data_IF_788602582065
#
_entry.id   IF_788602582065
#
_cell.length_a   1.000
_cell.length_b   1.000
_cell.length_c   1.000
_cell.angle_alpha   90.00
_cell.angle_beta   90.00
_cell.angle_gamma   90.00
#
_symmetry.space_group_name_H-M   'P 1'
#
loop_
_entity.id
_entity.type
_entity.pdbx_description
1 polymer ?
#
# COMPACT_ATOMS: atom_id res chain seq x y z
N UNK A 1 13.33 -7.80 39.47
CA UNK A 1 13.17 -8.49 38.09
C UNK A 1 11.88 -8.81 39.14
N UNK A 2 10.34 -8.32 38.92
CA UNK A 2 9.28 -8.55 39.39
C UNK A 2 8.92 -10.36 38.30
N UNK A 3 8.83 -11.23 38.80
CA UNK A 3 8.57 -12.38 38.18
C UNK A 3 6.88 -12.19 37.86
N UNK A 4 6.63 -11.45 36.77
CA UNK A 4 5.43 -11.77 36.23
C UNK A 4 5.05 -12.98 36.10
N UNK A 5 3.87 -13.56 36.26
CA UNK A 5 3.71 -15.14 36.27
C UNK A 5 3.16 -14.78 34.60
N UNK A 6 3.48 -16.21 33.98
CA UNK A 6 3.30 -16.65 33.06
C UNK A 6 1.75 -16.49 32.31
N UNK A 7 1.05 -16.88 32.92
CA UNK A 7 -0.71 -16.54 32.81
C UNK A 7 -1.14 -15.00 33.19
N UNK A 8 -0.22 -14.38 33.80
CA UNK A 8 -0.63 -12.93 33.65
C UNK A 8 -1.02 -11.90 32.35
N UNK A 9 0.01 -12.02 31.43
CA UNK A 9 0.19 -11.45 29.97
C UNK A 9 -0.58 -12.40 29.02
N UNK A 10 -0.95 -13.60 29.03
CA UNK A 10 -1.94 -14.06 28.67
C UNK A 10 -3.77 -13.34 28.51
N UNK A 11 -3.56 -13.23 30.30
CA UNK A 11 -4.79 -12.83 30.60
C UNK A 11 -5.13 -11.45 30.16
N UNK A 12 -3.81 -10.71 30.35
CA UNK A 12 -4.28 -8.96 29.93
C UNK A 12 -4.23 -8.91 28.25
N UNK A 13 -3.50 -9.56 27.47
CA UNK A 13 -3.99 -9.93 26.06
C UNK A 13 -5.30 -10.13 26.28
N UNK A 14 -5.71 -11.47 26.57
CA UNK A 14 -7.30 -11.62 26.22
C UNK A 14 -7.96 -10.64 26.78
N UNK A 15 -7.74 -10.19 27.82
CA UNK A 15 -8.73 -8.74 28.21
C UNK A 15 -8.48 -7.59 27.44
N UNK A 16 -7.54 -7.40 27.03
CA UNK A 16 -7.04 -6.17 26.02
C UNK A 16 -8.44 -6.56 24.47
N UNK A 17 -7.75 -8.07 24.36
CA UNK A 17 -9.01 -8.18 23.16
C UNK A 17 -10.25 -8.10 23.26
N UNK A 18 -10.70 -8.28 24.50
CA UNK A 18 -12.25 -8.42 24.64
C UNK A 18 -13.04 -6.81 24.94
N UNK A 19 -11.87 -6.31 25.81
CA UNK A 19 -11.65 -4.30 25.87
C UNK A 19 -12.49 -3.88 24.65
N UNK A 20 -11.26 -3.67 23.75
CA UNK A 20 -11.34 -3.58 22.43
C UNK A 20 -12.19 -3.89 21.14
N UNK A 21 -12.71 -5.34 21.50
CA UNK A 21 -13.62 -5.64 20.82
C UNK A 21 -15.41 -5.53 20.99
N UNK A 22 -15.45 -5.10 22.42
CA UNK A 22 -17.05 -4.55 22.43
C UNK A 22 -16.72 -3.44 22.42
N UNK A 23 -15.37 -2.56 22.84
CA UNK A 23 -15.55 -1.00 22.99
C UNK A 23 -15.04 -0.26 21.49
N UNK A 24 -14.62 -0.64 20.49
CA UNK A 24 -14.36 -0.18 19.42
C UNK A 24 -15.54 0.16 18.56
N UNK A 25 -15.83 1.24 18.29
CA UNK A 25 -17.05 2.12 17.43
C UNK A 25 -16.52 2.29 16.38
N UNK A 26 -16.73 1.22 14.97
CA UNK A 26 -16.72 1.10 14.18
C UNK A 26 -18.00 2.16 13.11
N UNK A 27 -17.26 2.82 12.37
CA UNK A 27 -18.18 3.65 11.39
C UNK A 27 -19.68 2.42 10.30
N UNK A 28 -21.09 3.05 10.38
CA UNK A 28 -21.60 1.82 9.78
C UNK A 28 -21.31 2.42 8.50
N UNK A 29 -21.50 1.49 7.51
CA UNK A 29 -21.71 1.32 6.07
C UNK A 29 -19.95 0.02 5.89
N UNK A 30 -19.43 -0.07 6.96
CA UNK A 30 -18.07 -0.88 6.71
C UNK A 30 -18.59 -2.34 6.48
N UNK A 31 -17.91 -2.94 5.18
CA UNK A 31 -18.35 -4.09 4.64
C UNK A 31 -17.07 -5.13 5.79
N UNK A 32 -17.87 -6.46 6.46
CA UNK A 32 -17.22 -7.45 6.72
C UNK A 32 -17.48 -6.73 8.56
N UNK A 33 -18.03 -5.86 9.15
CA UNK A 33 -17.49 -5.30 10.39
C UNK A 33 -16.99 -5.95 11.89
N UNK A 34 -17.65 -7.44 11.82
CA UNK A 34 -16.85 -8.31 12.47
C UNK A 34 -15.68 -8.59 12.54
N UNK A 35 -15.53 -9.36 11.09
CA UNK A 35 -13.93 -9.78 10.87
C UNK A 35 -13.30 -8.68 10.84
N UNK A 36 -13.91 -7.27 10.67
CA UNK A 36 -12.66 -6.10 10.98
C UNK A 36 -12.55 -5.93 12.20
N UNK A 37 -13.12 -6.03 13.25
CA UNK A 37 -12.89 -6.00 14.87
C UNK A 37 -12.34 -6.98 15.59
N UNK A 38 -12.54 -8.35 15.20
CA UNK A 38 -11.34 -9.09 15.45
C UNK A 38 -9.90 -9.18 15.02
N UNK A 39 -9.82 -8.54 13.67
CA UNK A 39 -8.63 -8.29 13.17
C UNK A 39 -8.23 -6.94 13.97
N UNK A 40 -8.74 -6.03 14.40
CA UNK A 40 -8.12 -5.04 14.82
C UNK A 40 -7.72 -5.20 15.98
N UNK A 41 -8.71 -5.89 17.35
CA UNK A 41 -8.36 -6.08 18.38
C UNK A 41 -7.06 -7.29 18.21
N UNK A 42 -6.65 -7.92 17.34
CA UNK A 42 -5.53 -8.56 17.20
C UNK A 42 -4.52 -8.06 17.30
N UNK A 43 -4.74 -6.39 16.50
CA UNK A 43 -3.20 -5.58 15.76
C UNK A 43 -3.44 -4.60 17.43
N UNK A 44 -4.37 -4.39 17.87
CA UNK A 44 -4.14 -3.09 18.97
C UNK A 44 -3.49 -4.20 20.07
N UNK A 45 -4.59 -5.61 20.21
CA UNK A 45 -3.89 -6.35 21.41
C UNK A 45 -2.03 -6.68 21.44
N UNK A 46 -1.83 -7.10 19.89
CA UNK A 46 0.01 -7.22 20.15
C UNK A 46 0.90 -5.65 19.75
N UNK A 47 -0.02 -4.56 19.70
CA UNK A 47 0.49 -3.34 19.54
C UNK A 47 1.12 -2.92 21.10
N UNK A 48 0.10 -3.42 21.94
CA UNK A 48 -0.20 -2.89 23.16
C UNK A 48 0.83 -4.18 24.32
N UNK A 49 0.93 -5.21 23.73
CA UNK A 49 1.79 -6.07 24.15
C UNK A 49 3.19 -6.01 24.47
N UNK A 50 3.48 -4.66 23.38
CA UNK A 50 4.26 -4.06 23.25
C UNK A 50 4.83 -3.28 23.67
N UNK A 51 4.04 -2.18 24.08
CA UNK A 51 4.44 -1.13 24.38
C UNK A 51 4.27 -0.90 26.28
N UNK A 52 4.45 -2.21 26.65
CA UNK A 52 4.51 -1.76 28.55
C UNK A 52 4.97 -2.02 29.11
N UNK A 53 6.21 -3.35 28.99
CA UNK A 53 7.18 -3.68 30.28
C UNK A 53 8.53 -4.68 30.04
N UNK A 54 9.28 -5.00 28.99
CA UNK A 54 10.30 -6.19 28.84
C UNK A 54 11.45 -5.59 27.87
N UNK A 55 11.42 -5.25 26.82
CA UNK A 55 12.48 -5.04 26.08
C UNK A 55 12.61 -6.24 25.76
N UNK A 56 12.03 -7.26 25.27
CA UNK A 56 12.25 -8.60 24.68
C UNK A 56 12.30 -8.78 23.51
N UNK A 57 11.08 -7.84 23.19
CA UNK A 57 10.64 -7.62 21.41
C UNK A 57 10.93 -6.58 20.77
N UNK A 58 11.35 -5.96 19.47
CA UNK A 58 10.79 -5.07 18.76
C UNK A 58 9.82 -5.08 17.97
N UNK A 59 8.99 -3.60 18.27
CA UNK A 59 7.12 -3.63 18.39
C UNK A 59 6.76 -4.03 17.09
N UNK A 60 7.40 -5.19 15.92
CA UNK A 60 6.58 -5.79 15.02
C UNK A 60 6.89 -7.21 14.93
N UNK A 61 7.64 -7.42 15.42
CA UNK A 61 7.91 -8.96 15.36
C UNK A 61 7.52 -10.00 15.62
N UNK A 62 6.55 -10.20 16.59
CA UNK A 62 5.45 -10.69 16.96
C UNK A 62 4.76 -10.80 15.77
N UNK A 63 3.58 -10.17 15.60
CA UNK A 63 2.40 -9.54 14.33
C UNK A 63 3.10 -10.03 13.30
N UNK A 64 4.52 -9.97 12.45
CA UNK A 64 4.62 -10.40 11.88
C UNK A 64 4.84 -11.81 11.39
N UNK A 65 5.41 -12.60 12.75
CA UNK A 65 5.52 -13.66 13.21
C UNK A 65 3.83 -14.40 12.56
N UNK A 66 2.93 -13.95 13.24
CA UNK A 66 1.24 -14.19 13.12
C UNK A 66 1.37 -14.16 11.71
N UNK A 67 1.40 -13.30 11.18
CA UNK A 67 0.90 -12.51 9.56
C UNK A 67 1.90 -13.91 8.31
N UNK A 68 2.90 -13.86 8.65
CA UNK A 68 3.67 -14.66 8.20
C UNK A 68 3.62 -16.04 8.15
N UNK A 69 3.14 -16.23 9.31
CA UNK A 69 3.18 -18.22 9.78
C UNK A 69 2.17 -18.71 8.74
N UNK A 70 1.28 -18.39 7.71
CA UNK A 70 0.12 -18.78 7.03
C UNK A 70 1.05 -19.27 5.76
N UNK A 71 0.71 -20.69 5.48
CA UNK A 71 1.45 -21.08 4.34
C UNK A 71 1.00 -20.63 2.95
N UNK A 72 1.71 -20.53 1.56
CA UNK A 72 0.89 -20.59 0.44
C UNK A 72 0.30 -21.27 -0.21
N UNK A 73 -1.19 -20.96 -0.29
CA UNK A 73 -1.96 -21.95 -1.03
C UNK A 73 -1.51 -22.07 -2.44
N UNK A 74 -1.36 -23.62 -2.16
CA UNK A 74 -1.52 -24.71 -3.99
C UNK A 74 -2.05 -24.34 -4.57
N UNK A 75 -2.12 -23.60 -5.69
CA UNK A 75 -3.10 -23.90 -6.68
C UNK A 75 -2.28 -24.47 -8.01
N UNK A 76 -3.45 -25.85 -7.77
CA UNK A 76 -3.03 -26.96 -8.86
C UNK A 76 -3.15 -26.26 -10.23
N UNK A 77 -3.51 -25.20 -10.64
CA UNK A 77 -3.29 -24.91 -12.17
C UNK A 77 -1.72 -23.42 -12.25
N UNK A 78 -1.57 -23.40 -11.16
CA UNK A 78 0.24 -23.04 -11.59
C UNK A 78 1.14 -23.67 -10.87
N UNK A 79 1.77 -23.58 -12.01
CA UNK A 79 3.02 -23.32 -11.65
C UNK A 79 4.02 -22.23 -10.81
N UNK A 80 3.97 -22.18 -9.33
CA UNK A 80 5.24 -21.10 -8.71
C UNK A 80 6.18 -21.94 -8.31
N UNK A 81 7.49 -21.08 -8.76
CA UNK A 81 9.15 -20.63 -8.84
C UNK A 81 9.25 -19.47 -7.86
N UNK A 82 9.56 -19.48 -6.92
CA UNK A 82 10.56 -18.59 -6.39
C UNK A 82 12.15 -18.86 -6.34
N UNK A 83 12.75 -17.44 -6.84
CA UNK A 83 14.06 -17.37 -7.19
C UNK A 83 14.65 -15.90 -6.89
N UNK A 84 15.78 -15.63 -6.76
CA UNK A 84 16.45 -14.75 -5.90
C UNK A 84 17.37 -13.66 -6.81
N UNK A 85 17.11 -12.43 -6.68
CA UNK A 85 17.86 -11.52 -7.85
C UNK A 85 18.18 -10.69 -6.81
N UNK A 86 20.07 -9.89 -7.12
CA UNK A 86 20.05 -9.41 -6.29
C UNK A 86 19.90 -9.12 -5.19
N UNK A 87 20.10 -10.36 -4.07
CA UNK A 87 19.39 -10.49 -2.83
C UNK A 87 17.61 -10.08 -2.62
N UNK A 88 17.57 -9.93 -3.23
CA UNK A 88 15.33 -9.80 -3.61
C UNK A 88 15.11 -11.44 -4.28
N UNK A 89 14.40 -11.83 -2.86
CA UNK A 89 13.68 -12.80 -3.42
C UNK A 89 12.05 -12.76 -4.02
N UNK A 90 12.07 -12.74 -5.23
CA UNK A 90 11.05 -13.49 -6.20
C UNK A 90 10.14 -14.32 -6.50
N UNK A 91 8.86 -13.93 -5.99
CA UNK A 91 8.16 -15.97 -6.48
C UNK A 91 7.31 -15.16 -7.80
N UNK A 92 7.19 -15.81 -8.77
CA UNK A 92 6.51 -16.33 -9.85
C UNK A 92 5.33 -17.36 -9.76
N UNK A 93 4.81 -16.83 -10.39
CA UNK A 93 3.24 -17.99 -10.95
C UNK A 93 3.00 -17.97 -12.26
N UNK A 94 2.77 -18.75 -12.30
CA UNK A 94 2.86 -19.32 -14.43
C UNK A 94 1.67 -20.37 -14.53
N UNK A 95 0.81 -20.54 -15.33
CA UNK A 95 -0.13 -20.97 -15.27
C UNK A 95 0.44 -22.28 -16.03
N UNK A 96 0.12 -23.59 -15.72
CA UNK A 96 0.78 -24.47 -16.05
C UNK A 96 0.35 -25.21 -17.88
N UNK A 97 -0.82 -24.91 -18.28
CA UNK A 97 -0.99 -24.99 -19.53
C UNK A 97 0.05 -24.24 -20.57
N UNK A 98 0.34 -24.83 -21.57
CA UNK A 98 1.22 -24.32 -22.74
C UNK A 98 0.85 -23.28 -23.43
N UNK A 99 1.84 -22.19 -23.71
CA UNK A 99 1.34 -20.89 -23.77
C UNK A 99 1.04 -21.06 -25.24
N UNK A 100 -0.27 -20.87 -25.57
CA UNK A 100 -0.24 -20.48 -27.03
C UNK A 100 -0.14 -19.33 -27.90
N UNK A 101 0.75 -18.52 -27.03
CA UNK A 101 1.35 -17.75 -27.56
C UNK A 101 2.21 -16.64 -26.18
N UNK A 102 2.61 -14.84 -26.92
CA UNK A 102 3.22 -14.22 -25.86
C UNK A 102 1.74 -14.05 -25.15
N UNK A 103 2.33 -13.91 -23.47
CA UNK A 103 1.02 -13.48 -22.01
C UNK A 103 1.37 -12.07 -21.74
N UNK A 104 0.59 -11.46 -21.31
CA UNK A 104 0.53 -10.56 -20.26
C UNK A 104 1.52 -10.74 -19.14
N UNK A 105 2.19 -9.60 -18.60
CA UNK A 105 2.86 -9.74 -17.74
C UNK A 105 2.48 -9.02 -16.59
N UNK A 106 2.68 -9.28 -15.24
CA UNK A 106 1.96 -8.57 -14.27
C UNK A 106 3.55 -8.63 -13.33
N UNK A 107 4.07 -7.39 -12.85
CA UNK A 107 4.74 -6.78 -11.30
C UNK A 107 4.00 -6.24 -10.44
N UNK A 108 4.25 -7.27 -9.57
CA UNK A 108 3.09 -6.76 -8.26
C UNK A 108 3.76 -6.29 -7.00
N UNK A 109 3.69 -5.44 -5.93
CA UNK A 109 4.63 -4.95 -4.99
C UNK A 109 3.68 -5.04 -4.21
N UNK A 110 3.85 -5.55 -3.23
CA UNK A 110 2.74 -6.31 -2.39
C UNK A 110 2.69 -5.18 -1.01
N UNK A 111 1.56 -4.86 -0.76
CA UNK A 111 1.52 -3.33 0.73
C UNK A 111 1.68 -4.01 1.82
N UNK A 112 1.80 -3.70 2.89
CA UNK A 112 2.21 -3.77 4.80
C UNK A 112 3.46 -2.77 5.29
N UNK A 113 3.30 -1.49 4.64
CA UNK A 113 3.88 -0.68 5.50
C UNK A 113 5.62 -0.46 5.10
N UNK A 114 5.55 -1.22 4.10
CA UNK A 114 7.62 -1.62 4.22
C UNK A 114 7.85 -2.58 5.20
N UNK A 115 6.67 -3.21 6.72
CA UNK A 115 7.14 -3.97 7.76
C UNK A 115 6.10 -5.30 7.42
N UNK A 116 5.29 -5.28 7.24
CA UNK A 116 4.76 -6.42 7.18
C UNK A 116 4.25 -6.89 5.68
N UNK A 117 3.93 -8.52 5.22
CA UNK A 117 3.86 -8.78 4.02
C UNK A 117 5.04 -9.77 3.59
N UNK A 118 4.83 -10.93 3.03
CA UNK A 118 6.24 -12.43 2.63
C UNK A 118 5.42 -12.72 1.41
N UNK A 119 6.13 -13.25 0.67
CA UNK A 119 5.73 -13.78 -0.88
C UNK A 119 4.67 -15.29 0.00
N UNK A 120 5.06 -15.66 1.33
CA UNK A 120 4.29 -16.83 1.74
C UNK A 120 2.58 -16.35 1.74
N UNK A 121 2.27 -14.66 2.11
CA UNK A 121 1.11 -14.96 1.83
C UNK A 121 0.12 -14.74 -0.07
N UNK A 122 -1.03 -14.50 0.20
CA UNK A 122 -2.05 -14.99 -0.74
C UNK A 122 -2.07 -13.95 -1.61
N UNK A 123 -1.76 -14.54 -3.31
CA UNK A 123 -2.11 -14.13 -4.47
C UNK A 123 -1.93 -15.05 -5.58
N UNK A 124 -3.19 -15.41 -6.47
CA UNK A 124 -3.05 -16.31 -7.74
C UNK A 124 -2.74 -15.64 -8.85
N UNK A 125 -2.44 -16.55 -9.77
CA UNK A 125 -2.23 -15.82 -11.08
C UNK A 125 -0.77 -14.96 -11.53
N UNK A 126 -0.28 -14.68 -12.65
CA UNK A 126 0.90 -14.12 -13.30
C UNK A 126 1.49 -12.97 -12.54
N UNK A 127 2.28 -13.09 -11.33
CA UNK A 127 2.49 -12.47 -10.74
C UNK A 127 4.20 -12.62 -10.02
N UNK A 128 4.64 -11.84 -10.32
CA UNK A 128 6.31 -11.37 -10.06
C UNK A 128 5.89 -10.88 -8.56
N UNK A 129 5.65 -11.41 -7.19
CA UNK A 129 5.47 -10.86 -6.12
C UNK A 129 7.25 -11.12 -5.39
N UNK A 130 7.88 -10.03 -5.02
CA UNK A 130 8.88 -9.45 -4.41
C UNK A 130 8.62 -9.96 -3.12
N UNK A 131 9.27 -10.17 -2.14
CA UNK A 131 9.88 -10.12 -0.45
C UNK A 131 11.19 -9.19 -0.34
N UNK A 132 10.61 -8.52 0.34
CA UNK A 132 11.98 -7.47 0.83
C UNK A 132 12.72 -8.64 2.15
N UNK A 133 13.76 -8.89 1.74
CA UNK A 133 14.06 -9.49 3.20
C UNK A 133 14.64 -8.53 4.29
N UNK A 134 13.57 -8.30 4.88
CA UNK A 134 14.38 -8.53 6.21
C UNK A 134 15.19 -9.72 7.10
N UNK A 135 15.95 -9.93 6.58
CA UNK A 135 16.67 -10.49 7.87
C UNK A 135 17.96 -10.03 8.00
N UNK A 136 18.68 -9.81 9.15
CA UNK A 136 19.87 -8.62 10.29
C UNK A 136 19.24 -7.29 10.23
N UNK A 137 19.76 -7.05 11.24
CA UNK A 137 19.34 -5.64 11.43
C UNK A 137 19.83 -4.66 10.69
N UNK A 138 19.58 -3.21 10.69
CA UNK A 138 19.65 -2.25 9.56
C UNK A 138 19.52 -1.84 8.45
N UNK A 139 18.54 -0.62 8.34
CA UNK A 139 18.15 0.10 6.64
C UNK A 139 17.00 -0.10 5.71
N UNK A 140 15.96 0.32 6.14
CA UNK A 140 14.05 0.47 5.73
C UNK A 140 14.49 1.27 4.63
N UNK A 141 15.87 1.79 3.73
CA UNK A 141 15.53 2.95 2.75
C UNK A 141 15.72 1.96 1.23
N UNK A 142 15.73 0.68 1.57
CA UNK A 142 15.94 -0.44 0.10
C UNK A 142 14.78 -0.54 -0.33
N UNK A 143 13.72 -0.84 0.06
CA UNK A 143 12.51 -1.29 -0.56
C UNK A 143 12.01 -1.18 -2.11
N UNK A 144 12.29 0.34 -2.23
CA UNK A 144 11.91 0.60 -3.34
C UNK A 144 13.41 0.02 -4.96
N UNK A 145 14.06 0.13 -4.38
CA UNK A 145 15.44 0.02 -4.79
C UNK A 145 15.38 -1.64 -5.42
N UNK A 146 14.98 -2.89 -4.52
CA UNK A 146 14.37 -3.79 -4.85
C UNK A 146 13.36 -4.23 -5.94
N UNK A 147 12.33 -3.16 -5.21
CA UNK A 147 11.11 -2.93 -6.63
C UNK A 147 11.87 -2.79 -7.86
N UNK A 148 12.77 -1.58 -7.92
CA UNK A 148 13.71 -1.69 -9.15
C UNK A 148 14.30 -2.52 -9.71
N UNK A 149 14.93 -3.26 -9.08
CA UNK A 149 16.02 -4.25 -9.20
C UNK A 149 14.93 -5.54 -9.92
N UNK A 150 13.84 -6.00 -9.27
CA UNK A 150 13.12 -6.87 -10.02
C UNK A 150 12.67 -6.49 -11.09
N UNK A 151 12.24 -5.24 -11.03
CA UNK A 151 11.22 -4.42 -12.94
C UNK A 151 12.14 -4.74 -13.81
N UNK A 152 13.76 -4.37 -13.29
CA UNK A 152 14.68 -4.46 -14.52
C UNK A 152 15.26 -5.77 -14.80
N UNK A 153 15.19 -6.55 -13.98
CA UNK A 153 15.25 -8.19 -14.23
C UNK A 153 13.97 -8.55 -15.06
N UNK A 154 12.78 -8.35 -14.50
CA UNK A 154 11.85 -9.18 -15.26
C UNK A 154 11.74 -8.64 -16.92
N UNK A 155 11.77 -6.93 -16.90
CA UNK A 155 11.49 -6.48 -18.47
C UNK A 155 12.95 -6.93 -19.12
N UNK A 156 14.44 -7.56 -18.46
CA UNK A 156 14.71 -7.93 -18.69
C UNK A 156 14.90 -9.02 -19.84
N UNK A 157 14.15 -10.12 -19.42
CA UNK A 157 14.39 -11.60 -19.18
C UNK A 157 12.54 -11.94 -20.13
N UNK A 158 11.94 -11.09 -20.44
CA UNK A 158 10.57 -11.30 -20.57
C UNK A 158 10.60 -12.70 -21.52
N UNK A 159 11.76 -12.83 -22.81
CA UNK A 159 11.06 -13.88 -23.46
C UNK A 159 11.54 -15.61 -22.90
N UNK A 160 12.01 -15.97 -21.56
CA UNK A 160 12.23 -16.65 -20.32
C UNK A 160 10.73 -16.97 -19.63
N UNK A 161 10.00 -16.18 -20.14
CA UNK A 161 8.82 -15.91 -19.38
C UNK A 161 7.33 -15.97 -20.31
N UNK A 162 7.84 -15.78 -21.50
CA UNK A 162 6.90 -15.86 -23.05
C UNK A 162 5.74 -14.55 -22.64
N UNK A 163 6.43 -13.44 -22.12
CA UNK A 163 5.53 -12.14 -21.46
C UNK A 163 5.69 -11.52 -23.53
N UNK A 164 4.54 -10.78 -23.64
CA UNK A 164 4.71 -9.75 -24.53
C UNK A 164 5.36 -8.48 -24.03
N UNK A 165 6.01 -8.00 -24.55
CA UNK A 165 6.71 -6.73 -24.13
C UNK A 165 5.94 -5.48 -24.58
N UNK A 166 4.95 -5.47 -25.16
CA UNK A 166 3.58 -4.34 -25.13
C UNK A 166 2.69 -4.57 -24.24
N UNK A 167 2.48 -5.97 -23.58
CA UNK A 167 1.43 -5.70 -22.35
C UNK A 167 2.48 -6.20 -20.83
N UNK A 168 3.05 -5.16 -20.64
CA UNK A 168 3.84 -5.32 -19.30
C UNK A 168 2.72 -3.95 -18.31
N UNK A 169 1.81 -4.52 -17.33
CA UNK A 169 1.45 -4.46 -15.97
C UNK A 169 2.09 -4.13 -14.83
N UNK A 170 2.51 -2.70 -14.42
CA UNK A 170 2.75 -2.68 -12.44
C UNK A 170 1.83 -2.54 -11.70
N UNK A 171 1.63 -3.16 -11.05
CA UNK A 171 0.77 -2.84 -9.72
C UNK A 171 1.10 -3.17 -8.55
N UNK A 172 0.12 -2.74 -6.97
CA UNK A 172 0.46 -2.99 -5.73
C UNK A 172 -0.64 -2.57 -5.13
N UNK A 173 -0.17 -3.18 -3.99
CA UNK A 173 -1.79 -2.37 -3.02
C UNK A 173 -0.98 -1.63 -1.65
N UNK A 174 -1.45 -0.38 -1.30
CA UNK A 174 -1.16 0.44 -0.27
C UNK A 174 0.48 0.95 -0.64
N UNK A 175 1.67 0.66 0.27
CA UNK A 175 2.96 1.14 0.11
C UNK A 175 3.20 0.20 -1.49
N UNK A 176 2.75 -1.01 -1.56
CA UNK A 176 2.93 -1.61 -2.59
C UNK A 176 3.00 -0.29 -4.11
N UNK A 177 1.18 0.09 -3.96
CA UNK A 177 0.74 1.20 -4.87
C UNK A 177 1.93 1.78 -5.01
N UNK A 178 2.69 2.80 -3.81
CA UNK A 178 3.23 3.89 -3.94
C UNK A 178 4.66 3.08 -4.32
N UNK A 179 5.47 2.07 -4.80
CA UNK A 179 6.34 1.61 -5.63
C UNK A 179 6.12 1.65 -6.95
N UNK A 180 4.74 0.68 -7.20
CA UNK A 180 4.41 1.02 -8.42
C UNK A 180 4.55 2.24 -9.13
N UNK A 181 3.99 3.20 -8.38
CA UNK A 181 3.66 4.95 -9.29
C UNK A 181 5.28 4.87 -9.12
N UNK A 182 6.32 5.03 -8.21
CA UNK A 182 7.73 5.40 -8.34
C UNK A 182 8.35 4.60 -9.09
N UNK A 183 8.30 3.40 -9.68
CA UNK A 183 8.75 2.52 -10.16
C UNK A 183 8.77 3.47 -12.05
N UNK A 184 7.02 3.48 -12.16
CA UNK A 184 6.55 3.97 -13.58
C UNK A 184 7.09 4.83 -13.89
N UNK A 185 7.61 6.33 -13.00
CA UNK A 185 8.25 7.35 -12.91
C UNK A 185 9.35 7.33 -13.60
N UNK A 186 10.22 6.07 -12.73
CA UNK A 186 11.53 6.16 -12.96
C UNK A 186 11.73 5.04 -14.36
N UNK A 187 11.18 4.41 -14.47
CA UNK A 187 11.47 3.50 -16.18
C UNK A 187 11.03 5.01 -17.48
N UNK A 188 10.21 6.13 -17.07
CA UNK A 188 10.50 7.23 -18.32
C UNK A 188 11.84 7.40 -18.93
N UNK A 189 12.69 7.06 -18.03
CA UNK A 189 14.08 7.43 -17.97
C UNK A 189 15.04 6.51 -18.92
N UNK A 190 14.56 5.24 -18.94
CA UNK A 190 14.72 4.15 -19.32
C UNK A 190 14.55 3.78 -20.88
N UNK A 191 15.06 4.38 -21.80
CA UNK A 191 14.52 4.28 -23.23
C UNK A 191 15.19 2.55 -23.56
N UNK A 192 15.88 1.62 -22.91
CA UNK A 192 16.49 0.73 -23.64
C UNK A 192 15.21 -0.44 -22.71
N UNK A 193 14.56 -0.28 -22.48
CA UNK A 193 13.34 -1.57 -21.71
C UNK A 193 12.08 -1.16 -22.30
N UNK A 194 11.48 -1.74 -22.44
CA UNK A 194 9.70 -1.84 -23.02
C UNK A 194 8.89 -0.89 -21.74
N UNK A 195 8.01 -0.12 -22.56
CA UNK A 195 6.61 0.66 -22.02
C UNK A 195 6.65 -0.37 -21.16
N UNK A 196 5.62 0.46 -19.72
CA UNK A 196 4.87 -0.13 -19.23
C UNK A 196 3.27 0.47 -19.92
N UNK A 197 2.30 -0.46 -20.29
CA UNK A 197 1.10 -0.55 -21.11
C UNK A 197 0.41 0.06 -19.67
N UNK A 198 -0.19 -0.37 -18.26
CA UNK A 198 -0.62 -0.10 -17.49
C UNK A 198 -0.49 -0.36 -15.73
N UNK A 199 -0.64 1.00 -15.31
CA UNK A 199 -0.23 0.61 -13.66
C UNK A 199 -1.88 0.39 -12.78
N UNK A 200 -1.79 -0.46 -11.79
CA UNK A 200 -3.13 -0.98 -11.16
C UNK A 200 -2.71 -0.17 -9.73
N UNK A 201 -3.28 0.59 -9.19
CA UNK A 201 -3.11 1.02 -7.77
C UNK A 201 -3.68 0.75 -6.70
N UNK A 202 -4.09 -0.23 -5.88
CA UNK A 202 -5.05 -0.68 -4.70
C UNK A 202 -4.83 0.46 -3.45
N UNK A 203 -5.81 1.39 -3.40
CA UNK A 203 -5.90 1.82 -2.15
C UNK A 203 -4.39 3.09 -1.80
N UNK A 204 -3.81 3.50 -3.08
CA UNK A 204 -2.55 3.72 -2.96
C UNK A 204 -2.29 4.70 -1.55
N UNK A 205 -1.04 4.43 -0.97
CA UNK A 205 -0.47 5.78 0.15
C UNK A 205 0.69 6.77 -0.98
N UNK A 206 0.24 7.71 -1.27
CA UNK A 206 1.11 8.45 -2.42
C UNK A 206 1.47 10.28 -1.94
N UNK A 207 1.44 10.85 -0.94
CA UNK A 207 1.61 11.95 -0.32
C UNK A 207 1.62 11.88 1.19
N UNK A 208 2.70 12.74 1.57
CA UNK A 208 3.53 12.97 3.23
C UNK A 208 3.31 14.82 3.11
N UNK A 209 2.65 15.35 2.38
CA UNK A 209 2.49 17.13 2.74
C UNK A 209 1.32 16.97 3.67
N UNK A 210 -0.02 16.54 3.27
CA UNK A 210 -1.53 17.24 3.71
C UNK A 210 -2.24 15.58 4.64
N UNK A 211 -1.33 15.71 6.00
CA UNK A 211 -2.68 14.72 6.88
C UNK A 211 -3.85 15.16 7.64
N UNK A 212 -4.36 16.37 6.55
CA UNK A 212 -5.86 16.53 7.15
C UNK A 212 -6.31 17.06 6.09
N UNK A 213 -5.98 16.52 4.96
CA UNK A 213 -7.18 15.86 4.17
C UNK A 213 -8.37 15.39 4.65
N UNK A 214 -9.41 15.34 3.77
CA UNK A 214 -10.77 14.75 4.43
C UNK A 214 -10.80 13.46 5.03
N UNK A 215 -10.21 12.57 4.04
CA UNK A 215 -10.06 11.27 4.55
C UNK A 215 -9.43 10.69 5.84
N UNK A 216 -8.60 11.64 6.00
CA UNK A 216 -7.39 11.35 7.25
C UNK A 216 -8.22 11.92 8.82
N UNK A 217 -8.96 12.86 8.05
CA UNK A 217 -9.47 13.51 9.61
C UNK A 217 -10.79 12.60 9.70
N UNK A 218 -11.76 12.12 8.92
CA UNK A 218 -12.96 11.18 8.90
C UNK A 218 -12.27 10.06 9.14
N UNK A 219 -11.63 9.42 8.45
CA UNK A 219 -11.01 7.88 9.06
C UNK A 219 -9.86 7.92 9.68
N UNK A 220 -9.57 9.27 10.83
CA UNK A 220 -8.60 8.83 11.83
C UNK A 220 -8.51 7.61 12.88
N UNK A 221 -9.87 7.14 12.88
CA UNK A 221 -9.65 6.07 13.66
C UNK A 221 -9.71 4.91 13.84
N UNK A 222 -10.67 4.58 12.04
CA UNK A 222 -10.94 3.74 11.70
C UNK A 222 -9.53 2.58 11.51
N UNK A 223 -10.24 1.29 11.83
CA UNK A 223 -9.02 0.05 12.31
C UNK A 223 -8.60 -0.20 11.16
N UNK A 224 -7.60 -1.40 10.65
CA UNK A 224 -6.56 -1.69 9.92
C UNK A 224 -5.41 -0.44 9.78
N UNK A 225 -6.32 0.53 9.25
CA UNK A 225 -5.20 2.25 9.17
C UNK A 225 -5.78 3.31 9.21
N UNK A 226 -5.29 4.16 10.58
CA UNK A 226 -5.49 5.30 11.18
C UNK A 226 -4.39 6.39 10.90
N UNK A 227 -5.01 7.29 11.06
CA UNK A 227 -4.03 8.99 10.95
C UNK A 227 -2.59 8.42 11.49
N UNK A 228 -2.61 8.30 12.62
CA UNK A 228 -1.18 8.50 13.15
C UNK A 228 -0.14 7.08 13.04
N UNK A 229 -1.02 5.70 13.08
CA UNK A 229 -0.28 4.85 12.29
C UNK A 229 0.16 5.36 10.49
N UNK A 230 -0.30 5.62 9.74
CA UNK A 230 -0.09 5.68 9.13
C UNK A 230 1.71 6.45 9.48
N UNK A 231 1.66 7.95 9.73
CA UNK A 231 3.05 8.78 10.07
C UNK A 231 3.81 7.71 10.91
N UNK A 232 3.36 7.09 11.93
CA UNK A 232 4.45 5.97 12.43
C UNK A 232 5.21 5.15 11.49
N UNK A 233 4.50 4.62 10.36
CA UNK A 233 4.75 4.01 9.42
C UNK A 233 5.98 4.37 8.97
N UNK A 234 5.54 5.83 8.18
CA UNK A 234 6.75 6.91 7.73
C UNK A 234 7.48 6.67 8.41
N UNK A 235 7.80 7.20 9.92
CA UNK A 235 9.00 7.31 10.41
C UNK A 235 9.71 5.52 10.36
N UNK A 236 9.12 4.14 10.46
CA UNK A 236 9.55 2.95 10.69
C UNK A 236 10.22 3.18 9.32
N UNK A 237 9.66 3.34 7.91
CA UNK A 237 9.84 3.14 6.73
C UNK A 237 11.57 3.85 6.51
N UNK A 238 11.30 5.25 7.17
CA UNK A 238 12.88 5.62 7.40
C UNK A 238 13.93 5.32 8.01
N UNK A 239 13.37 4.19 9.02
CA UNK A 239 14.44 4.05 9.79
C UNK A 239 14.79 4.84 10.74
N UNK A 240 13.53 5.65 11.20
CA UNK A 240 13.88 6.98 12.36
C UNK A 240 12.96 6.75 13.71
N UNK A 241 12.87 7.16 14.63
CA UNK A 241 12.14 7.55 15.82
C UNK A 241 11.31 8.56 15.52
N UNK A 242 10.11 8.14 16.13
CA UNK A 242 8.39 9.20 15.93
C UNK A 242 9.17 10.04 16.72
N UNK A 243 9.87 10.55 17.15
CA UNK A 243 9.92 11.62 18.72
C UNK A 243 8.90 12.45 18.11
N UNK A 244 8.83 13.03 16.89
CA UNK A 244 7.84 14.17 16.53
C UNK A 244 6.69 14.00 15.60
N UNK A 245 6.11 12.64 15.60
CA UNK A 245 4.92 11.98 14.79
C UNK A 245 3.81 13.27 15.61
N UNK A 246 3.71 13.40 16.92
CA UNK A 246 2.49 14.18 16.75
C UNK A 246 2.45 15.88 16.21
N UNK A 247 3.58 16.39 16.34
CA UNK A 247 3.99 18.01 15.38
C UNK A 247 3.57 17.58 13.63
N UNK A 248 3.93 16.18 13.08
CA UNK A 248 3.90 15.73 11.78
C UNK A 248 2.33 15.30 11.49
N UNK A 249 1.56 14.79 12.88
CA UNK A 249 0.27 15.03 12.42
C UNK A 249 -0.63 16.18 12.26
N UNK A 250 0.31 17.26 13.04
CA UNK A 250 -0.67 18.57 12.94
C UNK A 250 0.16 19.35 11.49
N UNK A 251 0.96 18.40 10.80
CA UNK A 251 1.52 19.00 9.73
C UNK A 251 2.68 20.22 9.38
N UNK A 252 3.09 20.08 10.71
CA UNK A 252 4.68 21.20 11.64
C UNK A 252 5.66 21.17 10.72
N UNK A 253 5.61 20.32 9.82
CA UNK A 253 6.92 19.87 8.97
C UNK A 253 7.11 19.95 7.72
N UNK A 254 5.57 20.39 7.09
CA UNK A 254 6.06 21.34 5.69
C UNK A 254 6.02 22.38 5.97
N UNK A 255 7.25 23.27 4.72
CA UNK A 255 7.13 24.72 5.00
C UNK A 255 6.19 25.16 3.46
N UNK A 256 5.76 26.39 4.71
CA UNK A 256 4.51 27.21 3.54
C UNK A 256 4.73 27.60 1.33
N UNK A 257 5.90 27.79 1.28
CA UNK A 257 6.16 27.48 0.45
C UNK A 257 6.02 26.64 -0.52
N UNK A 258 6.19 25.43 -0.08
CA UNK A 258 6.19 24.10 -0.51
C UNK A 258 4.12 23.65 -0.37
N UNK A 259 3.65 24.01 0.95
CA UNK A 259 2.33 23.97 0.86
C UNK A 259 1.48 24.47 -0.54
N UNK A 260 1.52 26.26 -0.81
CA UNK A 260 1.57 26.75 -2.17
C UNK A 260 1.85 26.16 -3.36
N UNK A 261 3.09 25.93 -3.23
CA UNK A 261 3.61 25.54 -4.64
C UNK A 261 2.91 23.72 -5.02
N UNK A 262 2.42 23.44 -3.64
CA UNK A 262 1.44 21.98 -5.17
C UNK A 262 0.24 22.01 -4.38
N UNK A 263 -0.36 22.93 -3.68
CA UNK A 263 -1.67 23.26 -2.97
C UNK A 263 -2.89 23.56 -4.47
N UNK A 264 -1.93 23.50 -6.08
CA UNK A 264 -2.75 23.00 -7.26
C UNK A 264 -3.16 21.52 -6.97
N UNK A 265 -2.48 20.72 -6.53
CA UNK A 265 -2.60 18.99 -6.81
C UNK A 265 -3.21 18.42 -5.16
N UNK A 266 -2.47 18.73 -4.29
CA UNK A 266 -2.65 18.78 -2.60
C UNK A 266 -3.63 19.69 -2.05
N UNK A 267 -5.29 19.75 -2.27
CA UNK A 267 -6.08 20.28 -1.79
C UNK A 267 -7.13 19.63 -0.72
N UNK A 268 -7.45 20.10 0.31
CA UNK A 268 -9.24 19.55 0.62
C UNK A 268 -10.16 20.39 -0.72
N UNK A 269 -10.18 21.34 -1.52
CA UNK A 269 -10.64 21.62 -2.53
C UNK A 269 -10.96 21.06 -3.48
N UNK A 270 -10.17 20.08 -3.89
CA UNK A 270 -10.09 19.09 -5.28
C UNK A 270 -10.58 18.35 -4.88
N UNK A 271 -11.18 17.96 -3.31
CA UNK A 271 -11.73 16.59 -3.34
C UNK A 271 -13.00 16.94 -3.18
N UNK A 272 -14.09 15.65 -3.96
CA UNK A 272 -15.37 16.53 -4.22
C UNK A 272 -16.22 16.63 -2.85
N UNK A 273 -17.23 16.83 -2.90
CA UNK A 273 -18.00 17.32 -1.45
C UNK A 273 -18.48 16.10 -1.12
N UNK A 274 -19.17 15.12 -1.77
CA UNK A 274 -19.98 14.32 -1.03
C UNK A 274 -18.66 13.36 -0.58
N UNK A 275 -17.25 13.37 -0.48
CA UNK A 275 -16.49 12.87 0.13
C UNK A 275 -16.04 13.34 2.02
N UNK A 276 -16.24 14.74 1.82
CA UNK A 276 -16.49 15.74 2.98
C UNK A 276 -17.24 15.20 3.94
N UNK A 277 -18.50 14.38 3.58
CA UNK A 277 -19.72 14.89 4.41
C UNK A 277 -19.79 14.46 5.90
N UNK A 278 -18.82 13.45 6.11
CA UNK A 278 -18.30 12.55 8.05
C UNK A 278 -17.37 13.47 8.48
N UNK A 279 -17.99 14.93 8.89
CA UNK A 279 -17.22 15.66 10.15
C UNK A 279 -15.83 16.18 9.57
N UNK A 280 -15.81 15.96 8.05
CA UNK A 280 -14.45 16.93 7.71
C UNK A 280 -14.46 18.59 8.43
N UNK A 281 -13.63 19.05 9.20
CA UNK A 281 -13.19 20.46 9.04
C UNK A 281 -12.04 21.20 8.26
N UNK A 282 -12.28 22.40 7.62
CA UNK A 282 -11.50 22.90 6.62
C UNK A 282 -10.21 23.58 8.30
N UNK A 283 -8.60 22.79 7.53
CA UNK A 283 -7.76 23.08 9.18
C UNK A 283 -7.71 24.96 8.78
N UNK A 284 -7.06 25.18 9.50
CA UNK A 284 -6.28 26.77 9.38
C UNK A 284 -4.92 26.99 9.79
N UNK A 285 -4.14 27.69 9.18
CA UNK A 285 -2.60 27.70 8.86
C UNK A 285 -1.93 26.60 9.93
N UNK A 286 -0.97 25.86 9.67
CA UNK A 286 0.02 25.46 10.92
C UNK A 286 0.89 25.90 10.94
N UNK A 287 1.39 26.09 12.59
CA UNK A 287 2.72 26.45 12.38
C UNK A 287 4.15 25.47 11.76
N UNK A 288 4.65 25.86 10.76
CA UNK A 288 5.89 25.49 10.22
C UNK A 288 6.93 25.29 11.52
N UNK A 289 7.75 23.80 11.94
CA UNK A 289 8.53 23.84 12.58
C UNK A 289 10.26 22.89 11.89
N UNK A 290 10.88 24.26 11.66
CA UNK A 290 11.89 23.89 11.14
C UNK A 290 12.73 22.63 11.39
N UNK A 291 12.73 22.03 12.62
CA UNK A 291 13.66 20.67 13.31
C UNK A 291 12.56 19.59 12.70
N UNK A 292 11.42 19.98 12.96
CA UNK A 292 10.45 18.68 12.41
C UNK A 292 10.48 18.84 11.15
N UNK A 293 10.56 19.58 10.18
CA UNK A 293 10.47 19.16 8.55
C UNK A 293 12.06 18.69 8.48
N UNK A 294 13.51 18.74 9.14
CA UNK A 294 14.55 18.26 8.82
C UNK A 294 14.60 17.04 9.49
N UNK A 295 13.44 16.32 10.94
CA UNK A 295 13.37 15.39 11.43
C UNK A 295 12.94 14.18 10.42
N UNK A 296 12.28 14.90 9.09
CA UNK A 296 11.29 13.79 8.13
C UNK A 296 10.88 14.22 6.58
N UNK A 297 11.66 15.18 6.36
CA UNK A 297 11.54 16.13 4.96
C UNK A 297 11.72 15.31 3.89
N UNK A 298 12.11 13.47 4.08
CA UNK A 298 12.27 12.40 2.84
C UNK A 298 10.54 12.30 2.46
N UNK A 299 9.78 12.11 3.07
CA UNK A 299 8.89 12.15 3.34
C UNK A 299 8.05 13.04 2.19
N UNK A 300 8.61 13.64 1.82
CA UNK A 300 8.35 15.30 0.75
C UNK A 300 8.91 14.96 0.18
N UNK A 301 9.52 13.97 -0.82
CA UNK A 301 10.93 13.53 -1.83
C UNK A 301 9.61 12.62 -2.52
N UNK A 302 9.80 13.00 -4.14
CA UNK A 302 9.13 11.93 -5.34
C UNK A 302 8.82 10.73 -5.20
N UNK A 303 10.49 10.33 -4.23
CA UNK A 303 10.54 8.90 -3.90
C UNK A 303 9.84 8.04 -3.20
N UNK A 304 9.21 9.09 -1.79
CA UNK A 304 7.99 8.48 -1.07
C UNK A 304 6.74 9.06 -1.22
N UNK A 305 7.01 10.34 -1.81
CA UNK A 305 5.11 11.07 -1.80
C UNK A 305 4.93 11.72 -4.07
N UNK A 306 4.93 10.60 -4.59
CA UNK A 306 5.21 10.25 -5.82
C UNK A 306 4.49 11.03 -6.59
N UNK A 307 3.31 11.16 -5.34
CA UNK A 307 1.66 12.72 -6.33
C UNK A 307 2.57 13.76 -6.35
N UNK A 308 3.98 14.12 -5.79
CA UNK A 308 4.59 15.48 -5.99
C UNK A 308 5.52 15.50 -7.20
N UNK A 309 5.20 14.70 -7.99
CA UNK A 309 5.68 14.68 -9.64
C UNK A 309 5.73 15.66 -10.51
N UNK A 310 6.51 16.55 -10.95
CA UNK A 310 5.78 17.78 -11.74
C UNK A 310 5.02 16.84 -12.79
N UNK A 311 4.31 17.85 -13.76
CA UNK A 311 3.28 17.66 -14.66
C UNK A 311 3.95 17.01 -15.75
N UNK A 312 5.17 17.54 -16.62
CA UNK A 312 5.90 16.94 -17.37
C UNK A 312 6.32 15.39 -17.02
N UNK A 313 5.99 14.89 -15.81
CA UNK A 313 6.27 13.04 -15.59
C UNK A 313 5.12 12.66 -15.53
N UNK A 314 3.98 13.01 -15.03
CA UNK A 314 3.13 12.98 -15.07
C UNK A 314 2.15 12.40 -16.41
N UNK A 315 2.06 13.54 -17.25
CA UNK A 315 1.31 13.41 -18.85
C UNK A 315 1.78 12.26 -19.52
N UNK A 316 3.29 11.55 -19.05
CA UNK A 316 4.38 10.68 -19.53
C UNK A 316 3.50 8.98 -19.15
N UNK A 317 2.86 9.24 -17.81
CA UNK A 317 2.36 8.16 -16.93
C UNK A 317 1.44 6.90 -17.82
N UNK A 318 1.70 5.03 -18.19
CA UNK A 318 0.63 5.03 -18.38
C UNK A 318 -0.42 5.19 -17.89
N UNK A 319 -1.46 4.50 -19.18
CA UNK A 319 -2.49 4.10 -18.33
C UNK A 319 -2.85 3.56 -16.99
N UNK A 320 -4.08 4.05 -16.14
CA UNK A 320 -4.12 4.17 -14.36
C UNK A 320 -5.27 3.24 -14.20
N UNK A 321 -5.26 1.83 -13.37
CA UNK A 321 -6.87 1.74 -12.92
C UNK A 321 -6.19 2.34 -11.23
N UNK A 322 -7.12 2.87 -10.26
CA UNK A 322 -7.26 3.06 -9.31
C UNK A 322 -8.41 2.79 -8.42
N UNK A 323 -7.94 1.88 -7.02
CA UNK A 323 -9.11 1.56 -6.25
C UNK A 323 -9.21 2.39 -5.01
N UNK A 324 -9.72 3.08 -4.62
CA UNK A 324 -10.00 3.68 -3.39
C UNK A 324 -11.15 2.72 -2.72
N UNK A 325 -11.30 3.45 -1.04
CA UNK A 325 -11.98 2.58 -0.49
C UNK A 325 -12.52 4.01 0.74
N UNK A 326 -13.93 3.79 1.26
CA UNK A 326 -14.54 5.05 2.12
C UNK A 326 -14.00 5.06 3.58
N UNK A 327 -13.78 3.88 3.86
CA UNK A 327 -12.82 4.04 4.98
C UNK A 327 -12.28 3.35 5.19
N UNK A 328 -11.03 4.25 4.46
CA UNK A 328 -9.82 4.77 4.05
C UNK A 328 -9.06 5.57 4.53
N UNK A 329 -8.31 6.09 5.25
CA UNK A 329 -7.13 7.50 5.74
C UNK A 329 -6.64 7.81 4.17
N UNK A 330 -6.09 6.82 3.64
CA UNK A 330 -5.35 6.83 2.30
C UNK A 330 -6.13 7.15 0.90
N UNK A 331 -7.57 7.51 1.17
CA UNK A 331 -9.18 7.75 0.33
C UNK A 331 -8.49 9.18 -0.79
N UNK A 332 -8.04 9.76 -0.04
CA UNK A 332 -7.73 11.10 -0.79
C UNK A 332 -6.47 10.84 -1.36
N UNK A 333 -5.38 10.00 -1.26
CA UNK A 333 -4.27 10.01 -1.74
C UNK A 333 -4.47 9.45 -3.34
N UNK A 334 -5.49 8.92 -3.47
CA UNK A 334 -6.00 8.12 -4.61
C UNK A 334 -6.40 9.19 -5.34
N UNK A 335 -7.63 9.58 -4.82
CA UNK A 335 -8.74 10.61 -5.35
C UNK A 335 -7.81 12.24 -5.91
N UNK A 336 -6.77 12.90 -5.32
CA UNK A 336 -5.79 13.63 -5.49
C UNK A 336 -5.24 12.85 -6.72
N UNK A 337 -4.46 11.60 -6.69
CA UNK A 337 -3.44 11.00 -7.99
C UNK A 337 -4.84 11.11 -8.98
N UNK A 338 -6.06 10.25 -9.01
CA UNK A 338 -6.62 10.25 -9.92
C UNK A 338 -7.30 11.90 -10.77
N UNK A 339 -7.68 12.61 -10.45
CA UNK A 339 -7.80 13.70 -11.05
C UNK A 339 -6.15 14.13 -11.36
N UNK A 340 -5.38 14.54 -10.92
CA UNK A 340 -4.03 14.72 -11.70
C UNK A 340 -3.25 13.90 -12.72
N UNK A 341 -3.40 12.96 -12.95
CA UNK A 341 -3.76 11.88 -14.07
C UNK A 341 -4.73 12.62 -15.11
N UNK A 342 -6.07 12.91 -14.77
CA UNK A 342 -7.04 13.27 -15.56
C UNK A 342 -6.61 14.04 -15.96
N UNK A 343 -6.26 15.40 -15.49
CA UNK A 343 -6.03 16.90 -15.97
C UNK A 343 -4.15 16.46 -16.36
N UNK A 344 -3.94 16.02 -16.78
CA UNK A 344 -2.73 15.75 -17.34
C UNK A 344 -3.01 14.81 -18.37
N UNK A 345 -3.72 14.03 -18.72
CA UNK A 345 -4.16 13.46 -19.91
C UNK A 345 -4.28 12.21 -20.54
N UNK A 346 -4.07 11.79 -18.77
CA UNK A 346 -3.23 10.53 -18.39
C UNK A 346 -4.92 9.71 -18.61
N UNK A 347 -4.93 8.46 -19.52
CA UNK A 347 -6.15 7.55 -19.00
C UNK A 347 -6.55 6.65 -18.18
N UNK A 348 -7.43 6.94 -16.96
CA UNK A 348 -7.67 6.76 -15.93
C UNK A 348 -8.84 6.08 -15.70
N UNK A 349 -9.59 4.58 -15.10
CA UNK A 349 -10.27 3.47 -14.33
C UNK A 349 -9.89 3.85 -13.07
N UNK A 350 -11.28 4.41 -12.63
CA UNK A 350 -11.27 4.69 -11.03
C UNK A 350 -12.78 3.86 -10.83
N UNK A 351 -12.06 2.64 -9.43
CA UNK A 351 -13.28 2.69 -8.75
C UNK A 351 -13.17 2.59 -7.20
N UNK A 352 -14.40 3.09 -6.69
CA UNK A 352 -15.03 3.33 -4.94
C UNK A 352 -15.41 2.41 -4.60
N UNK A 353 -14.83 1.73 -3.65
CA UNK A 353 -15.13 0.68 -2.36
C UNK A 353 -16.35 1.44 -1.70
N UNK A 354 -17.80 1.76 -1.64
CA UNK A 354 -18.37 2.42 -0.86
C UNK A 354 -17.99 1.97 0.54
N UNK A 355 -18.07 0.71 0.55
CA UNK A 355 -17.99 0.03 2.02
C UNK A 355 -17.12 -0.34 2.47
N UNK A 356 -15.70 -0.43 1.54
CA UNK A 356 -14.08 -0.68 1.54
C UNK A 356 -13.62 0.23 2.93
N UNK A 357 -12.28 -0.64 3.14
CA UNK A 357 -11.94 -0.23 4.05
C UNK A 357 -10.09 -0.50 3.97
N UNK A 358 -8.93 0.18 4.48
CA UNK A 358 -7.74 -0.34 3.97
C UNK A 358 -7.43 -1.48 4.08
N UNK A 359 -6.67 -2.29 3.10
CA UNK A 359 -6.19 -3.87 3.15
C UNK A 359 -7.29 -4.42 2.95
N UNK A 360 -8.62 -4.17 2.52
CA UNK A 360 -9.35 -5.25 2.26
C UNK A 360 -9.33 -6.56 1.63
N UNK A 361 -8.37 -6.51 0.71
CA UNK A 361 -8.26 -7.90 -0.43
C UNK A 361 -7.72 -8.92 0.96
N UNK A 362 -7.08 -8.44 1.99
CA UNK A 362 -6.76 -9.23 2.84
C UNK A 362 -7.82 -10.02 3.40
N UNK A 363 -9.17 -9.67 3.13
CA UNK A 363 -10.35 -9.86 4.26
C UNK A 363 -11.18 -11.03 2.99
N UNK A 364 -10.78 -10.80 1.47
CA UNK A 364 -11.27 -11.88 0.29
C UNK A 364 -10.37 -12.86 0.12
N UNK A 365 -11.27 -14.04 -0.26
CA UNK A 365 -10.69 -15.21 -0.63
C UNK A 365 -9.92 -15.08 -1.54
N UNK A 366 -8.65 -15.74 -2.17
CA UNK A 366 -7.90 -15.51 -3.07
C UNK A 366 -8.31 -15.57 -4.51
N UNK A 367 -9.50 -16.35 -4.67
CA UNK A 367 -10.68 -16.15 -5.78
C UNK A 367 -11.11 -15.10 -6.17
N UNK A 368 -11.55 -14.02 -4.75
CA UNK A 368 -12.32 -13.14 -5.28
C UNK A 368 -11.61 -11.91 -5.27
N UNK A 369 -9.91 -11.41 -4.82
CA UNK A 369 -9.21 -10.66 -4.63
C UNK A 369 -8.59 -10.95 -6.30
N UNK A 370 -8.80 -12.40 -6.97
CA UNK A 370 -8.74 -12.06 -8.63
C UNK A 370 -9.81 -11.86 -9.37
N UNK A 371 -11.25 -11.91 -8.73
CA UNK A 371 -12.32 -11.96 -9.18
C UNK A 371 -12.31 -10.05 -9.73
N UNK A 372 -12.25 -9.81 -8.19
CA UNK A 372 -12.01 -8.10 -8.52
C UNK A 372 -11.02 -7.34 -9.77
N UNK A 373 -10.13 -7.95 -9.62
CA UNK A 373 -9.40 -7.55 -10.54
C UNK A 373 -9.29 -8.54 -11.92
N UNK A 374 -9.89 -9.29 -12.25
CA UNK A 374 -10.10 -10.20 -12.97
C UNK A 374 -11.37 -9.78 -14.19
N UNK A 375 -12.57 -9.66 -12.94
CA UNK A 375 -14.03 -8.74 -13.79
C UNK A 375 -13.84 -7.44 -14.18
N UNK A 376 -12.68 -7.20 -13.90
CA UNK A 376 -12.45 -5.84 -14.34
C UNK A 376 -11.71 -5.42 -15.64
N UNK A 377 -10.58 -6.37 -15.66
CA UNK A 377 -9.47 -6.46 -16.57
C UNK A 377 -10.34 -7.19 -17.64
N UNK A 378 -11.63 -8.24 -17.32
CA UNK A 378 -12.26 -8.83 -18.42
C UNK A 378 -13.56 -7.85 -18.90
N UNK A 379 -13.90 -6.68 -18.16
CA UNK A 379 -15.42 -5.43 -18.73
C UNK A 379 -14.92 -4.36 -19.33
N UNK A 380 -13.43 -4.09 -19.23
CA UNK A 380 -13.10 -2.82 -19.99
C UNK A 380 -12.12 -2.37 -20.67
N UNK A 381 -11.83 -3.80 -20.88
CA UNK A 381 -10.99 -4.05 -22.35
C UNK A 381 -11.55 -4.85 -23.13
N UNK A 382 -12.86 -4.35 -23.78
CA UNK A 382 -13.35 -4.36 -24.51
C UNK A 382 -12.92 -5.23 -25.86
N UNK A 383 -11.88 -5.71 -26.08
CA UNK A 383 -10.90 -6.07 -27.56
C UNK A 383 -10.10 -7.21 -27.66
N UNK A 384 -10.24 -8.15 -26.58
CA UNK A 384 -9.58 -9.57 -25.89
C UNK A 384 -10.26 -10.36 -25.46
N UNK A 385 -10.68 -11.90 -25.89
CA UNK A 385 -11.48 -13.01 -25.55
C UNK A 385 -10.14 -13.61 -25.62
N UNK A 386 -10.52 -14.23 -24.33
CA UNK A 386 -10.26 -15.68 -23.89
C UNK A 386 -10.38 -16.06 -22.24
N UNK A 387 -10.99 -16.91 -21.76
CA UNK A 387 -11.34 -17.92 -21.02
C UNK A 387 -10.50 -17.76 -19.47
N UNK A 388 -11.24 -17.50 -18.69
CA UNK A 388 -10.72 -18.37 -17.27
C UNK A 388 -12.30 -18.82 -16.91
N UNK A 389 -13.54 -19.64 -17.51
CA UNK A 389 -14.46 -20.11 -17.04
C UNK A 389 -14.23 -21.25 -16.05
N UNK A 390 -13.93 -22.43 -15.33
CA UNK A 390 -14.18 -22.97 -14.48
C UNK A 390 -12.87 -23.46 -13.26
#
# INVERSE_FOLDING_TARGET
MVLISPVVIPALVLGGLFYDFFNSKLPPGIDQPLKLRVFHSLLITTMISILEKLGICSDLSLLRILLDGIPPWRDSKLLIKDLKVDEVPLRIYQPKWPPTGKRRGILYFHGGAGTFGSISKKSASFIFKMKSKTLHFYLQTWQYFDCLNATLYFMRNLEEYHVNPALIIIGGDSCGANFATVICQILLNKRDLPKVRAQVLLYPGLQGLDFHLPSYQQNASVPMLFRKLVIYFCFRYLNKEPSVLEDVVQNCHVPESMKQKYKKWISADIIPDEFKIRGYVPQKSTSYKPEVHEAIKEILTITFSPLLAEDSIICQLPESYIVTCEFDVLRDDGLLYKKRLEDNGVQVTWYHSESGFHGILAFFDASLTLSLANLYLAKNINTFDLCFAC
#
